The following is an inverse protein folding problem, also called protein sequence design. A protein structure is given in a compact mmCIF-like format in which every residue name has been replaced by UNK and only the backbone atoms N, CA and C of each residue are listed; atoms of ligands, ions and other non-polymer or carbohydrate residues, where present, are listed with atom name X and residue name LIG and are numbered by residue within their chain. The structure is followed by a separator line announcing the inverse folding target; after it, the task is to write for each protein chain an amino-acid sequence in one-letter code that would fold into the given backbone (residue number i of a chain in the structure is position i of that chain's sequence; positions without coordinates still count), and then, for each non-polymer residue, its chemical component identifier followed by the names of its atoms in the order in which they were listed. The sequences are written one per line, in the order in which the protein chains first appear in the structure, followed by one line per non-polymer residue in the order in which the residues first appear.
data_IF_601620995307
#
_entry.id   IF_601620995307
#
_cell.length_a   1.000
_cell.length_b   1.000
_cell.length_c   1.000
_cell.angle_alpha   90.00
_cell.angle_beta   90.00
_cell.angle_gamma   90.00
#
_symmetry.space_group_name_H-M   'P 1'
#
loop_
_entity.id
_entity.type
_entity.pdbx_description
1 polymer ?
#
# COMPACT_ATOMS: atom_id res chain seq x y z
N UNK A 1 5.16 -32.40 -25.41
CA UNK A 1 3.97 -32.68 -25.49
C UNK A 1 3.80 -31.52 -24.92
N UNK A 2 3.04 -30.52 -25.08
CA UNK A 2 2.06 -29.53 -24.47
C UNK A 2 1.83 -29.62 -23.21
N UNK A 3 2.36 -29.78 -21.85
CA UNK A 3 1.64 -29.72 -20.23
C UNK A 3 0.48 -28.49 -20.70
N UNK A 4 -1.24 -29.06 -21.07
CA UNK A 4 -1.84 -27.63 -20.97
C UNK A 4 -1.98 -27.84 -19.60
N UNK A 5 -2.44 -26.14 -18.80
CA UNK A 5 -2.27 -26.26 -17.27
C UNK A 5 -3.56 -26.08 -16.85
N UNK A 6 -3.86 -27.16 -16.45
CA UNK A 6 -5.17 -27.27 -15.17
C UNK A 6 -5.65 -26.16 -14.61
N UNK A 7 -6.74 -25.35 -14.88
CA UNK A 7 -6.91 -24.03 -14.22
C UNK A 7 -7.68 -24.85 -12.78
N UNK A 8 -7.05 -24.68 -11.54
CA UNK A 8 -7.91 -25.05 -10.57
C UNK A 8 -8.92 -23.96 -10.01
N UNK A 9 -9.42 -24.55 -9.16
CA UNK A 9 -10.45 -23.56 -8.15
C UNK A 9 -10.51 -22.77 -7.34
N UNK A 10 -9.10 -23.07 -7.10
CA UNK A 10 -8.19 -22.17 -6.07
C UNK A 10 -7.84 -20.78 -6.88
N UNK A 11 -7.21 -21.47 -8.25
CA UNK A 11 -7.16 -20.08 -9.48
C UNK A 11 -8.28 -18.82 -9.60
N UNK A 12 -9.17 -19.60 -9.65
CA UNK A 12 -10.66 -19.19 -10.32
C UNK A 12 -11.21 -18.24 -8.91
N UNK A 13 -10.99 -18.60 -7.63
CA UNK A 13 -11.72 -17.83 -6.97
C UNK A 13 -10.29 -16.61 -6.74
N UNK A 14 -9.11 -17.21 -6.47
CA UNK A 14 -8.32 -15.94 -6.83
C UNK A 14 -8.30 -14.63 -7.92
N UNK A 15 -8.50 -15.27 -9.32
CA UNK A 15 -8.55 -14.42 -9.90
C UNK A 15 -10.27 -13.31 -9.64
N UNK A 16 -11.35 -14.30 -9.11
CA UNK A 16 -12.46 -13.91 -8.60
C UNK A 16 -12.22 -12.73 -7.35
N UNK A 17 -11.32 -13.09 -6.89
CA UNK A 17 -11.13 -11.84 -5.28
C UNK A 17 -10.30 -10.74 -5.78
N UNK A 18 -9.36 -10.93 -6.97
CA UNK A 18 -8.30 -9.64 -7.42
C UNK A 18 -9.23 -8.94 -8.69
N UNK A 19 -10.54 -9.51 -9.05
CA UNK A 19 -11.28 -8.67 -9.41
C UNK A 19 -12.68 -7.70 -8.62
N UNK A 20 -12.63 -8.43 -7.50
CA UNK A 20 -13.86 -7.82 -7.20
C UNK A 20 -12.50 -6.47 -6.03
N UNK A 21 -11.63 -7.05 -5.73
CA UNK A 21 -10.91 -5.58 -5.33
C UNK A 21 -10.11 -4.67 -6.16
N UNK A 22 -10.46 -5.15 -7.35
CA UNK A 22 -10.23 -3.82 -8.25
C UNK A 22 -11.47 -2.82 -8.61
N UNK A 23 -12.02 -3.43 -7.82
CA UNK A 23 -13.40 -3.09 -8.31
C UNK A 23 -14.10 -2.47 -6.57
N UNK A 24 -13.43 -2.53 -6.17
CA UNK A 24 -14.33 -2.03 -4.50
C UNK A 24 -13.73 -1.09 -4.98
N UNK A 25 -15.37 -0.19 -3.82
CA UNK A 25 -14.97 1.19 -3.65
C UNK A 25 -14.21 1.42 -2.42
N UNK A 26 -13.45 2.65 -2.90
CA UNK A 26 -12.94 3.02 -1.05
C UNK A 26 -13.28 4.08 -0.62
N UNK A 27 -14.27 3.41 0.68
CA UNK A 27 -14.78 4.75 1.54
C UNK A 27 -13.88 4.94 2.74
N UNK A 28 -14.49 6.29 2.87
CA UNK A 28 -13.46 6.68 4.33
C UNK A 28 -14.25 6.30 5.23
N UNK A 29 -12.81 5.46 6.13
CA UNK A 29 -12.78 5.21 7.29
C UNK A 29 -13.05 5.72 8.47
N UNK A 30 -13.66 5.97 9.26
CA UNK A 30 -13.53 6.67 11.03
C UNK A 30 -12.65 6.36 11.46
N UNK A 31 -11.90 5.21 11.42
CA UNK A 31 -10.51 5.05 11.79
C UNK A 31 -9.71 5.93 12.05
N UNK A 32 -8.98 6.31 13.02
CA UNK A 32 -8.16 7.04 13.35
C UNK A 32 -6.51 6.69 13.39
N UNK A 33 -6.31 5.19 13.38
CA UNK A 33 -5.38 4.28 13.11
C UNK A 33 -5.24 3.69 11.68
N UNK A 34 -3.61 3.86 11.22
CA UNK A 34 -3.53 3.03 10.06
C UNK A 34 -3.73 1.31 10.46
N UNK A 35 -3.79 0.70 9.48
CA UNK A 35 -3.95 -0.43 9.57
C UNK A 35 -3.41 -1.59 8.56
N UNK A 36 -3.11 -2.66 8.67
CA UNK A 36 -2.79 -3.60 7.17
C UNK A 36 -3.92 -3.71 6.05
N UNK A 37 -3.44 -3.03 4.82
CA UNK A 37 -5.25 -2.99 4.12
C UNK A 37 -5.41 -2.23 3.81
N UNK A 38 -5.24 -0.92 4.51
CA UNK A 38 -6.21 0.26 4.80
C UNK A 38 -5.04 1.18 3.81
N UNK A 39 -6.04 1.82 3.40
CA UNK A 39 -5.87 3.21 2.50
C UNK A 39 -5.52 4.50 2.83
N UNK A 40 -4.44 4.94 3.10
CA UNK A 40 -3.85 6.26 3.86
C UNK A 40 -3.71 7.00 2.49
N UNK A 41 -3.74 8.44 2.81
CA UNK A 41 -3.28 9.61 1.76
C UNK A 41 -2.57 10.56 3.07
N UNK A 42 -1.47 10.35 2.08
CA UNK A 42 0.05 10.59 3.27
C UNK A 42 1.10 12.11 2.41
N UNK A 43 1.37 12.79 2.60
CA UNK A 43 2.47 13.56 2.54
C UNK A 43 3.72 13.27 2.85
N UNK A 44 4.88 12.97 1.85
CA UNK A 44 6.23 12.61 2.13
C UNK A 44 7.21 12.89 1.61
N UNK A 45 8.44 13.36 2.08
CA UNK A 45 9.47 14.01 1.63
C UNK A 45 10.81 12.76 1.97
N UNK A 46 11.53 11.73 1.36
CA UNK A 46 12.09 11.30 0.92
C UNK A 46 14.01 11.93 0.80
N UNK A 47 14.47 11.68 1.43
CA UNK A 47 15.90 12.21 1.34
C UNK A 47 16.85 10.73 1.23
N UNK A 48 18.04 10.92 0.07
CA UNK A 48 19.15 10.00 -0.13
C UNK A 48 20.09 10.49 0.84
N UNK A 49 20.85 9.44 1.57
CA UNK A 49 22.12 10.45 1.76
C UNK A 49 22.25 11.72 2.53
N UNK A 50 21.29 12.27 2.48
CA UNK A 50 20.58 14.05 2.77
C UNK A 50 20.21 14.87 1.79
N UNK A 51 19.81 14.22 0.60
CA UNK A 51 19.94 15.31 -0.72
C UNK A 51 18.47 14.55 -1.11
N UNK A 52 17.27 15.12 -1.43
CA UNK A 52 16.04 15.23 -1.52
C UNK A 52 16.22 14.27 -3.07
N UNK A 53 16.12 12.99 -3.34
CA UNK A 53 15.90 12.07 -4.80
C UNK A 53 14.52 12.39 -5.54
N UNK A 54 14.62 12.10 -7.04
CA UNK A 54 13.36 12.37 -7.65
C UNK A 54 12.54 11.05 -7.60
N UNK A 55 11.52 11.32 -7.13
CA UNK A 55 10.16 10.94 -7.01
C UNK A 55 9.95 10.49 -5.14
N UNK A 56 11.14 11.07 -4.19
CA UNK A 56 11.06 10.45 -2.98
C UNK A 56 9.79 12.10 -2.33
N UNK A 57 9.32 12.76 -3.55
CA UNK A 57 8.17 13.96 -2.25
C UNK A 57 7.13 13.18 -3.23
N UNK A 58 5.81 13.35 -2.48
CA UNK A 58 4.48 13.80 -2.96
C UNK A 58 3.34 14.37 -1.52
N UNK A 59 2.97 14.79 -2.35
CA UNK A 59 1.48 15.45 -1.63
C UNK A 59 0.11 14.87 -2.16
N UNK A 60 -0.51 14.68 -0.92
CA UNK A 60 -2.00 13.87 -1.41
C UNK A 60 -1.83 12.61 -2.03
N UNK A 61 -0.65 11.45 -1.80
CA UNK A 61 -0.10 10.32 -2.24
C UNK A 61 -1.41 9.57 -1.47
N UNK A 62 -2.32 8.81 -2.40
CA UNK A 62 -2.66 7.04 -1.72
C UNK A 62 -1.70 6.07 -2.18
N UNK A 63 -1.43 5.52 -0.66
CA UNK A 63 -0.95 4.42 -0.47
C UNK A 63 -1.63 3.42 -0.13
N UNK A 64 -2.03 2.38 -0.62
CA UNK A 64 -2.66 1.02 0.41
C UNK A 64 -1.02 0.02 1.55
N UNK A 65 -1.55 -0.04 2.40
CA UNK A 65 -0.45 -0.01 3.64
C UNK A 65 0.02 -1.53 3.79
N UNK A 66 0.76 -2.17 3.20
CA UNK A 66 1.32 -3.32 3.58
C UNK A 66 1.10 -4.40 2.37
N UNK A 67 0.67 -3.57 1.09
CA UNK A 67 0.89 -3.40 -0.51
C UNK A 67 1.92 -3.93 -1.11
N UNK A 68 3.15 -3.84 -0.33
CA UNK A 68 4.52 -3.94 -0.76
C UNK A 68 4.97 -2.53 -1.74
N UNK A 69 4.36 -2.18 -2.40
CA UNK A 69 4.39 -1.35 -3.38
C UNK A 69 5.14 -0.32 -3.03
N UNK A 70 5.47 0.15 -1.97
CA UNK A 70 6.61 1.62 -1.68
C UNK A 70 7.87 0.37 -1.29
N UNK A 71 8.97 1.44 -0.59
CA UNK A 71 10.24 1.02 -0.33
C UNK A 71 10.06 -0.13 0.88
N UNK A 72 10.38 -1.16 1.51
CA UNK A 72 10.53 -2.06 2.25
C UNK A 72 10.85 -1.12 3.64
N UNK A 73 10.17 -1.46 4.36
CA UNK A 73 10.18 -0.57 5.88
C UNK A 73 9.32 0.81 6.11
N UNK A 74 9.21 1.36 4.13
CA UNK A 74 8.41 2.66 4.84
C UNK A 74 6.58 2.30 5.52
N UNK A 75 6.23 1.77 4.33
CA UNK A 75 4.79 1.11 4.70
C UNK A 75 4.62 0.76 6.30
N UNK A 76 5.83 -0.01 6.62
CA UNK A 76 5.83 -0.73 7.72
C UNK A 76 5.42 0.21 9.08
N UNK A 77 6.29 1.54 8.76
CA UNK A 77 5.88 2.64 9.73
C UNK A 77 5.24 3.76 9.53
N UNK A 78 4.59 3.17 8.93
CA UNK A 78 2.97 3.59 8.72
C UNK A 78 1.91 3.26 9.78
N UNK A 79 2.35 1.71 9.69
CA UNK A 79 1.52 1.12 10.73
C UNK A 79 1.29 1.56 12.18
N UNK A 80 -0.16 1.77 12.95
CA UNK A 80 -0.20 2.00 13.69
C UNK A 80 -0.49 3.90 14.38
N UNK A 81 0.30 4.17 13.25
CA UNK A 81 0.39 6.19 13.06
C UNK A 81 -1.32 6.26 12.98
N UNK A 82 -1.46 7.31 13.99
CA UNK A 82 -2.82 8.17 13.93
C UNK A 82 -2.87 9.13 12.83
N UNK A 83 -4.38 9.46 12.33
CA UNK A 83 -4.37 11.01 11.72
C UNK A 83 -3.87 12.02 11.73
N UNK A 84 -3.11 12.75 10.92
CA UNK A 84 -2.70 13.77 11.23
C UNK A 84 -1.31 13.94 11.70
N UNK A 85 -0.63 12.82 12.53
CA UNK A 85 0.70 12.33 12.97
C UNK A 85 2.02 12.35 12.24
N UNK A 86 2.35 13.20 12.51
CA UNK A 86 3.94 13.48 11.96
C UNK A 86 5.22 12.42 12.19
N UNK A 87 6.20 11.33 11.59
CA UNK A 87 7.00 10.78 11.66
C UNK A 87 8.62 10.66 10.99
N UNK A 88 9.18 10.48 11.12
CA UNK A 88 9.87 10.19 10.16
C UNK A 88 10.55 8.91 10.59
N UNK A 89 10.24 8.31 9.42
CA UNK A 89 10.58 6.78 9.13
C UNK A 89 11.96 6.89 9.02
N UNK A 90 12.71 6.08 9.23
CA UNK A 90 13.92 5.26 8.74
C UNK A 90 13.62 4.51 7.60
N UNK A 91 13.81 4.14 6.48
CA UNK A 91 14.17 2.84 5.64
C UNK A 91 15.53 2.14 5.15
#
# INVERSE_FOLDING_TARGET
EKDTPVVTEEEVDKEIKALQDRHAELVSAEKTVVENGDFAVIDFEGYLEGEPFPGGAAQGYTIEVGAGSFIPGFEAGLLGMALEEEKEIKA
#
